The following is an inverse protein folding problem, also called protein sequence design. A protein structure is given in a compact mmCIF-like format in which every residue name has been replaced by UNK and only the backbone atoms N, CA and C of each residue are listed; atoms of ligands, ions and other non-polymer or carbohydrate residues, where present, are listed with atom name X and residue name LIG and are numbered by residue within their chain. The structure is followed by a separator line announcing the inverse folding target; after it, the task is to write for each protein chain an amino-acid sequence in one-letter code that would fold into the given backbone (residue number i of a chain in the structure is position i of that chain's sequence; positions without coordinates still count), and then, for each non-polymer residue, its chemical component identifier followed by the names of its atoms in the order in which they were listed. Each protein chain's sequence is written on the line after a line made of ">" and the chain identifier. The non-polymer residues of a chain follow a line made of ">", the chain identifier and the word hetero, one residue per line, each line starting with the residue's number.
data_IF_881739152340
#
_entry.id   IF_881739152340
#
_cell.length_a   1.000
_cell.length_b   1.000
_cell.length_c   1.000
_cell.angle_alpha   90.00
_cell.angle_beta   90.00
_cell.angle_gamma   90.00
#
_symmetry.space_group_name_H-M   'P 1'
#
loop_
_entity.id
_entity.type
_entity.pdbx_description
1 polymer ?
#
# COMPACT_ATOMS: atom_id res chain seq x y z
N UNK A 1 -16.47 -9.97 -17.75
CA UNK A 1 -16.03 -9.52 -16.76
C UNK A 1 -17.13 -10.32 -15.94
N UNK A 2 -16.78 -10.79 -14.53
CA UNK A 2 -17.54 -11.38 -13.99
C UNK A 2 -18.08 -9.83 -12.92
N UNK A 3 -19.35 -10.18 -12.14
CA UNK A 3 -20.02 -8.96 -11.45
C UNK A 3 -18.89 -9.13 -10.42
N UNK A 4 -18.07 -9.66 -9.78
CA UNK A 4 -17.29 -9.58 -8.57
C UNK A 4 -16.05 -8.85 -8.70
N UNK A 5 -15.70 -9.06 -10.04
CA UNK A 5 -14.33 -7.77 -10.03
C UNK A 5 -14.51 -6.40 -10.40
N UNK A 6 -16.00 -5.77 -10.97
CA UNK A 6 -16.30 -4.78 -10.91
C UNK A 6 -16.56 -4.08 -9.68
N UNK A 7 -17.07 -5.37 -8.65
CA UNK A 7 -18.04 -4.39 -7.45
C UNK A 7 -16.89 -4.25 -6.46
N UNK A 8 -15.35 -5.33 -6.52
CA UNK A 8 -14.52 -4.90 -5.82
C UNK A 8 -13.06 -4.61 -5.96
N UNK A 9 -13.47 -3.71 -7.01
CA UNK A 9 -12.16 -2.95 -7.82
C UNK A 9 -12.07 -1.79 -7.17
N UNK A 10 -10.64 -1.65 -7.01
CA UNK A 10 -9.76 -0.74 -6.34
C UNK A 10 -9.00 0.12 -7.21
N UNK A 11 -9.48 0.38 -8.51
CA UNK A 11 -8.73 1.27 -9.32
C UNK A 11 -9.36 2.71 -9.28
N UNK A 12 -8.34 3.72 -8.89
CA UNK A 12 -8.68 4.97 -8.60
C UNK A 12 -9.35 5.01 -7.43
N UNK A 13 -8.58 3.92 -6.63
CA UNK A 13 -9.05 4.58 -5.35
C UNK A 13 -7.63 4.39 -4.32
N UNK A 14 -7.44 4.85 -2.99
CA UNK A 14 -6.20 5.61 -2.18
C UNK A 14 -7.05 4.04 -0.57
N UNK A 15 -5.86 3.31 -0.57
CA UNK A 15 -5.64 2.14 0.49
C UNK A 15 -4.51 2.19 1.56
N UNK A 16 -4.82 2.44 3.19
CA UNK A 16 -3.99 2.30 3.78
C UNK A 16 -3.65 0.94 3.82
N UNK A 17 -2.41 1.04 4.14
CA UNK A 17 -1.47 -0.63 4.62
C UNK A 17 -0.85 -0.77 5.74
N UNK A 18 -1.11 -1.37 7.19
CA UNK A 18 -0.26 -0.93 8.29
C UNK A 18 0.57 -2.44 7.94
N UNK A 19 1.65 -2.39 8.52
CA UNK A 19 2.64 -2.98 8.68
C UNK A 19 2.93 -3.45 7.55
N UNK A 20 3.04 -2.81 6.49
CA UNK A 20 3.36 -2.18 4.95
C UNK A 20 5.20 -2.70 4.59
N UNK A 21 5.61 -2.70 5.67
CA UNK A 21 7.16 -3.00 4.87
C UNK A 21 7.75 -4.69 4.46
N UNK A 22 7.37 -5.12 4.85
CA UNK A 22 7.60 -6.92 4.71
C UNK A 22 6.05 -7.77 4.70
N UNK A 23 6.50 -9.26 4.12
CA UNK A 23 5.87 -9.77 4.19
C UNK A 23 4.50 -9.83 3.28
N UNK A 24 3.25 -10.14 3.97
CA UNK A 24 1.87 -10.07 3.55
C UNK A 24 1.91 -8.25 3.11
N UNK A 25 2.06 -7.60 4.16
CA UNK A 25 1.70 -6.03 3.76
C UNK A 25 2.61 -5.15 2.71
N UNK A 26 3.35 -5.92 2.48
CA UNK A 26 4.42 -5.78 1.07
C UNK A 26 3.60 -5.79 -0.20
N UNK A 27 3.36 -7.34 0.15
CA UNK A 27 2.66 -7.87 -1.32
C UNK A 27 1.08 -7.22 -1.23
N UNK A 28 0.73 -7.10 -0.33
CA UNK A 28 -0.68 -6.12 -1.01
C UNK A 28 0.05 -4.65 -1.14
N UNK A 29 0.36 -3.86 -0.90
CA UNK A 29 0.87 -2.50 -1.38
C UNK A 29 1.14 -2.26 -2.52
N UNK A 30 2.19 -4.04 -3.16
CA UNK A 30 2.10 -4.03 -4.80
C UNK A 30 1.37 -4.62 -5.71
N UNK A 31 0.22 -5.37 -4.71
CA UNK A 31 -0.88 -6.15 -5.47
C UNK A 31 -2.21 -4.90 -5.91
N UNK A 32 -2.29 -3.91 -4.85
CA UNK A 32 -3.18 -2.75 -4.91
C UNK A 32 -2.60 -1.96 -5.73
N UNK A 33 -1.38 -1.75 -5.79
CA UNK A 33 -1.42 -0.24 -6.94
C UNK A 33 -1.02 -0.97 -7.75
N UNK A 34 -0.53 -2.09 -8.63
CA UNK A 34 -0.69 -3.23 -9.74
C UNK A 34 -2.72 -2.87 -10.19
N UNK A 35 -2.95 -2.79 -8.93
CA UNK A 35 -5.04 -2.97 -9.27
C UNK A 35 -5.18 -0.92 -9.61
N UNK A 36 -4.40 -0.57 -9.73
CA UNK A 36 -4.37 0.85 -9.92
C UNK A 36 -4.82 1.93 -8.53
N UNK A 37 -4.64 1.37 -7.49
CA UNK A 37 -5.27 2.31 -6.16
C UNK A 37 -3.63 3.08 -5.99
N UNK A 38 -3.81 4.46 -5.22
CA UNK A 38 -2.75 4.66 -4.82
C UNK A 38 -2.52 3.91 -3.13
N UNK A 39 -0.99 4.78 -2.49
CA UNK A 39 -1.00 4.00 -1.19
C UNK A 39 -0.37 4.87 -0.07
N UNK A 40 -1.34 4.19 1.29
CA UNK A 40 -0.22 4.87 2.47
C UNK A 40 -0.16 3.90 3.58
N UNK A 41 1.18 3.96 3.04
CA UNK A 41 2.14 2.98 3.63
C UNK A 41 2.52 3.07 5.12
N UNK A 42 2.36 2.60 5.90
CA UNK A 42 2.28 2.68 7.38
C UNK A 42 3.19 1.00 8.15
N UNK A 43 4.51 1.71 8.55
CA UNK A 43 5.65 1.12 9.00
C UNK A 43 6.38 1.64 10.41
N UNK A 44 7.21 0.70 10.59
CA UNK A 44 8.29 1.24 12.04
C UNK A 44 9.80 1.57 11.01
N UNK A 45 9.70 0.38 10.13
CA UNK A 45 10.95 0.40 9.50
C UNK A 45 11.35 1.24 8.13
N UNK A 46 12.01 2.46 8.51
CA UNK A 46 12.55 3.28 7.37
C UNK A 46 12.62 2.87 6.29
N UNK A 47 13.50 2.00 5.79
CA UNK A 47 14.27 1.47 4.87
C UNK A 47 12.99 0.31 4.34
N UNK A 48 12.67 -0.29 4.50
CA UNK A 48 11.25 -0.85 4.31
C UNK A 48 10.06 0.15 3.76
N UNK A 49 10.29 1.07 4.26
CA UNK A 49 8.83 1.54 3.60
C UNK A 49 9.30 2.38 2.52
N UNK A 50 10.77 2.89 2.40
CA UNK A 50 11.29 3.39 0.88
C UNK A 50 11.20 2.38 0.26
N UNK A 51 11.16 1.30 0.48
CA UNK A 51 11.08 -0.22 -0.55
C UNK A 51 9.61 -0.11 -0.73
N UNK A 52 8.82 0.01 -0.05
CA UNK A 52 7.24 -0.09 -0.27
C UNK A 52 7.48 1.19 -1.30
N UNK A 53 7.70 2.30 -1.45
CA UNK A 53 7.59 3.21 -2.12
C UNK A 53 7.96 3.04 -3.31
N UNK A 54 9.15 3.02 -3.74
CA UNK A 54 9.54 2.82 -4.99
C UNK A 54 8.85 1.64 -5.52
N UNK A 55 7.80 0.89 -5.10
CA UNK A 55 7.14 -0.36 -5.29
C UNK A 55 6.23 0.21 -5.89
N UNK A 56 5.34 0.77 -5.24
CA UNK A 56 4.29 1.32 -5.45
C UNK A 56 4.32 2.39 -7.11
N UNK A 57 5.14 3.10 -6.81
CA UNK A 57 5.86 4.63 -7.51
C UNK A 57 6.20 3.49 -9.34
N UNK A 58 7.04 2.32 -9.06
CA UNK A 58 7.17 1.53 -10.35
C UNK A 58 5.82 1.16 -10.77
N UNK A 59 4.78 0.90 -10.10
CA UNK A 59 3.39 0.67 -10.92
C UNK A 59 2.56 2.04 -11.21
N UNK A 60 3.22 2.80 -11.16
CA UNK A 60 2.16 4.37 -12.16
C UNK A 60 1.40 4.55 -10.47
N UNK A 61 2.24 4.47 -10.04
CA UNK A 61 0.83 4.73 -8.02
C UNK A 61 1.88 6.00 -7.52
N UNK A 62 0.52 6.58 -6.57
CA UNK A 62 1.29 7.11 -5.60
C UNK A 62 1.15 6.80 -4.48
N UNK A 63 2.39 7.22 -4.03
CA UNK A 63 2.79 6.41 -2.66
C UNK A 63 3.22 7.80 -1.39
N UNK A 64 2.21 7.21 -0.08
CA UNK A 64 2.65 8.35 0.98
C UNK A 64 3.20 7.23 1.82
N UNK A 65 4.13 7.34 2.52
CA UNK A 65 5.32 6.39 3.68
C UNK A 65 4.68 7.27 4.66
N UNK A 66 3.75 6.85 6.18
CA UNK A 66 4.13 7.05 7.45
C UNK A 66 4.66 6.27 8.64
N UNK A 67 6.01 6.61 8.96
CA UNK A 67 6.38 5.99 9.87
C UNK A 67 5.98 6.44 11.03
N UNK A 68 5.50 4.95 11.70
CA UNK A 68 4.59 4.94 12.85
C UNK A 68 4.61 3.50 13.85
N UNK A 69 4.26 3.81 15.18
CA UNK A 69 3.92 2.52 15.96
C UNK A 69 2.74 2.38 16.06
N UNK A 70 1.96 1.38 15.59
CA UNK A 70 0.31 1.76 15.55
C UNK A 70 0.07 1.06 17.62
N UNK A 71 0.64 0.29 18.22
CA UNK A 71 0.75 -0.02 19.47
C UNK A 71 0.64 1.50 20.78
N UNK A 72 1.45 2.47 19.89
CA UNK A 72 1.01 3.87 20.73
C UNK A 72 0.35 4.89 20.42
N UNK A 73 -0.79 5.29 20.98
CA UNK A 73 -1.34 6.91 21.11
C UNK A 73 -0.63 7.64 20.94
N UNK A 74 -1.25 8.76 20.09
CA UNK A 74 -0.21 9.82 19.86
C UNK A 74 -0.32 11.11 21.15
#
# INVERSE_FOLDING_TARGET
>A
MSDHTNRFSVAGKRALVTGATKGIGLEICRVLASAGADIAAVGRDAAGLEEVRLAVESAERRCVTIRADLASAA
#
